data_IF_692542695206
#
_entry.id   IF_692542695206
#
_cell.length_a   1.000
_cell.length_b   1.000
_cell.length_c   1.000
_cell.angle_alpha   90.00
_cell.angle_beta   90.00
_cell.angle_gamma   90.00
#
_symmetry.space_group_name_H-M   'P 1'
#
loop_
_entity.id
_entity.type
_entity.pdbx_description
1 polymer ?
#
# COMPACT_ATOMS: atom_id res chain seq x y z
N UNK A 1 19.95 29.70 3.67
CA UNK A 1 20.67 30.05 2.51
C UNK A 1 20.41 28.14 2.01
N UNK A 2 19.93 27.61 0.64
CA UNK A 2 19.96 26.69 0.58
C UNK A 2 21.19 26.42 -0.05
N UNK A 3 22.21 25.22 0.83
CA UNK A 3 23.51 24.68 0.56
C UNK A 3 23.54 23.71 -0.50
N UNK A 4 22.51 22.16 -0.11
CA UNK A 4 22.40 21.64 -1.37
C UNK A 4 22.29 22.04 -2.47
N UNK A 5 21.08 22.93 -2.76
CA UNK A 5 20.91 23.59 -4.07
C UNK A 5 22.66 24.37 -4.30
N UNK A 6 23.33 25.19 -3.91
CA UNK A 6 24.71 25.62 -4.06
C UNK A 6 25.55 24.71 -4.60
N UNK A 7 25.66 23.81 -3.39
CA UNK A 7 27.11 22.19 -3.77
C UNK A 7 26.43 21.87 -4.67
N UNK A 8 25.20 21.39 -5.40
CA UNK A 8 24.84 20.78 -6.55
C UNK A 8 25.08 21.73 -7.48
N UNK A 9 24.85 23.16 -7.55
CA UNK A 9 25.26 24.08 -8.49
C UNK A 9 26.86 24.06 -8.77
N UNK A 10 27.29 23.95 -8.13
CA UNK A 10 28.66 24.14 -7.78
C UNK A 10 29.53 23.29 -8.77
N UNK A 11 29.12 21.80 -7.76
CA UNK A 11 29.73 20.68 -8.72
C UNK A 11 29.47 20.16 -10.44
N UNK A 12 28.19 20.27 -10.67
CA UNK A 12 27.82 20.97 -12.22
C UNK A 12 28.24 21.86 -13.06
N UNK A 13 29.07 22.99 -12.21
CA UNK A 13 29.77 23.98 -13.12
C UNK A 13 28.83 25.32 -13.33
N UNK A 14 27.62 25.18 -12.88
CA UNK A 14 26.08 25.75 -13.79
C UNK A 14 26.14 27.20 -12.70
N UNK A 15 26.14 27.99 -13.08
CA UNK A 15 25.87 29.48 -12.79
C UNK A 15 24.13 29.91 -12.20
N UNK A 16 23.43 30.54 -11.38
CA UNK A 16 22.38 31.18 -10.90
C UNK A 16 21.73 31.26 -12.58
N UNK A 17 21.98 31.99 -13.43
CA UNK A 17 21.74 32.97 -14.57
C UNK A 17 21.73 31.20 -15.64
N UNK A 18 22.31 30.31 -15.61
CA UNK A 18 22.43 29.34 -16.65
C UNK A 18 21.16 27.91 -16.57
N UNK A 19 21.21 28.28 -14.77
CA UNK A 19 20.27 27.40 -14.33
C UNK A 19 18.78 27.51 -14.72
N UNK A 20 18.76 29.14 -14.68
CA UNK A 20 17.38 30.10 -14.82
C UNK A 20 17.03 30.00 -16.31
N UNK A 21 17.97 29.94 -17.72
CA UNK A 21 17.60 29.51 -18.56
C UNK A 21 17.52 27.74 -18.78
N UNK A 22 17.81 27.17 -18.16
CA UNK A 22 17.61 26.00 -18.59
C UNK A 22 16.23 25.29 -18.30
N UNK A 23 16.42 25.72 -17.02
CA UNK A 23 14.51 25.33 -16.40
C UNK A 23 13.04 26.76 -16.50
N UNK A 24 13.64 27.77 -17.62
CA UNK A 24 12.64 28.29 -17.90
C UNK A 24 11.85 29.09 -17.08
N UNK A 25 12.99 30.09 -15.70
CA UNK A 25 12.51 30.67 -14.87
C UNK A 25 13.12 32.35 -15.22
N UNK A 26 12.75 33.08 -14.39
CA UNK A 26 13.58 34.42 -14.41
C UNK A 26 14.98 33.81 -13.07
N UNK A 27 15.73 34.63 -13.12
CA UNK A 27 17.65 34.70 -12.49
C UNK A 27 17.36 35.22 -11.42
N UNK A 28 16.11 36.32 -10.70
CA UNK A 28 15.74 36.01 -9.80
C UNK A 28 15.13 35.20 -9.01
N UNK A 29 14.35 34.43 -9.69
CA UNK A 29 13.84 33.26 -8.95
C UNK A 29 14.56 31.95 -8.25
N UNK A 30 15.96 31.67 -9.12
CA UNK A 30 16.99 30.85 -8.79
C UNK A 30 17.49 31.57 -7.50
N UNK A 31 17.92 33.19 -7.57
CA UNK A 31 18.43 33.80 -6.14
C UNK A 31 17.78 33.42 -5.09
N UNK A 32 16.26 33.68 -5.64
CA UNK A 32 15.71 33.52 -4.52
C UNK A 32 15.66 31.49 -3.75
N UNK A 33 15.78 30.86 -4.82
CA UNK A 33 15.63 29.38 -4.08
C UNK A 33 17.01 29.16 -3.13
N UNK A 34 18.52 29.80 -3.80
CA UNK A 34 19.07 29.77 -3.23
C UNK A 34 19.39 30.85 -1.33
N UNK A 35 18.72 31.62 -1.41
CA UNK A 35 18.42 32.61 -0.45
C UNK A 35 18.02 32.28 0.75
N UNK A 36 16.81 31.48 0.07
CA UNK A 36 15.50 31.33 0.88
C UNK A 36 15.52 29.74 0.51
N UNK A 37 16.00 28.42 2.07
CA UNK A 37 16.00 27.27 1.34
C UNK A 37 14.27 27.06 1.74
N UNK A 38 13.17 27.72 2.23
CA UNK A 38 12.07 27.51 2.76
C UNK A 38 10.78 27.19 1.37
N UNK A 39 11.38 28.09 0.38
CA UNK A 39 10.66 28.15 -0.70
C UNK A 39 11.33 27.83 -1.92
N UNK A 40 10.75 26.35 -1.96
CA UNK A 40 11.08 25.46 -3.03
C UNK A 40 9.99 25.82 -4.17
N UNK A 41 10.66 25.36 -5.78
CA UNK A 41 9.68 25.64 -6.91
C UNK A 41 8.64 24.22 -6.43
N UNK A 42 7.87 24.41 -7.47
CA UNK A 42 6.65 23.30 -7.91
C UNK A 42 7.31 22.42 -7.87
N UNK A 43 6.65 20.95 -8.33
CA UNK A 43 7.05 19.74 -8.48
C UNK A 43 7.71 19.91 -10.18
N UNK A 44 7.03 19.97 -11.15
CA UNK A 44 8.01 19.90 -11.90
C UNK A 44 8.62 20.85 -11.86
N UNK A 45 9.07 21.66 -11.43
CA UNK A 45 10.10 22.72 -12.10
C UNK A 45 11.40 22.15 -10.98
N UNK A 46 11.62 21.15 -10.11
CA UNK A 46 12.19 20.60 -9.25
C UNK A 46 12.60 19.58 -9.71
N UNK A 47 11.91 18.66 -10.65
CA UNK A 47 12.43 17.90 -11.19
C UNK A 47 13.37 18.61 -12.86
N UNK A 48 12.89 19.41 -13.48
CA UNK A 48 13.90 20.02 -14.60
C UNK A 48 15.09 20.30 -13.73
N UNK A 49 15.19 21.19 -12.05
CA UNK A 49 16.40 21.61 -11.56
C UNK A 49 17.18 20.38 -11.36
N UNK A 50 16.84 19.20 -11.17
CA UNK A 50 17.32 18.15 -10.72
C UNK A 50 18.17 17.47 -11.69
N UNK A 51 16.89 17.31 -12.80
CA UNK A 51 17.61 17.05 -13.98
C UNK A 51 18.45 17.78 -14.57
N UNK A 52 18.60 18.86 -14.49
CA UNK A 52 19.33 20.16 -15.22
C UNK A 52 20.96 20.29 -14.26
N UNK A 53 20.86 19.78 -13.35
CA UNK A 53 22.06 19.86 -12.13
C UNK A 53 22.32 18.14 -11.78
N UNK A 54 21.83 17.19 -12.64
CA UNK A 54 22.39 15.49 -11.99
C UNK A 54 22.25 15.17 -10.70
N UNK A 55 21.14 15.96 -10.18
CA UNK A 55 20.91 15.10 -8.57
C UNK A 55 19.51 15.09 -8.41
N UNK A 56 19.13 14.38 -7.76
CA UNK A 56 17.68 13.86 -7.01
C UNK A 56 17.06 15.31 -6.32
N UNK A 57 15.69 15.58 -6.73
CA UNK A 57 15.45 16.97 -6.47
C UNK A 57 14.93 16.92 -5.29
N UNK A 58 14.84 15.48 -4.24
CA UNK A 58 14.35 15.57 -2.53
C UNK A 58 15.76 16.04 -2.18
N UNK A 59 17.11 16.16 -2.14
CA UNK A 59 18.25 16.41 -1.96
C UNK A 59 18.16 18.04 -2.01
N UNK A 60 17.97 18.55 -3.30
CA UNK A 60 17.96 20.27 -2.92
C UNK A 60 16.70 20.99 -2.53
N UNK A 61 16.00 20.29 -1.61
CA UNK A 61 14.70 20.40 -0.91
C UNK A 61 13.90 19.94 -0.03
N UNK A 62 14.97 19.14 0.68
CA UNK A 62 14.65 17.74 1.81
C UNK A 62 13.08 18.46 2.51
N UNK A 63 13.38 19.67 3.09
CA UNK A 63 12.15 20.26 3.42
C UNK A 63 10.67 20.56 2.84
N UNK A 64 11.12 20.49 1.90
CA UNK A 64 9.46 20.61 0.98
C UNK A 64 9.14 19.11 0.62
N UNK A 65 9.74 18.00 0.86
CA UNK A 65 9.38 16.90 0.90
C UNK A 65 8.85 16.30 2.08
N UNK A 66 9.51 17.07 2.87
CA UNK A 66 8.98 16.78 4.80
C UNK A 66 7.28 17.94 4.80
N UNK A 67 7.55 18.88 4.25
CA UNK A 67 6.45 19.72 4.11
C UNK A 67 5.11 18.97 3.75
N UNK A 68 5.32 17.93 2.26
CA UNK A 68 4.47 16.32 2.46
C UNK A 68 3.84 15.60 3.75
N UNK A 69 4.05 16.12 4.88
CA UNK A 69 3.64 15.12 5.87
C UNK A 69 1.94 16.03 5.80
N UNK A 70 1.10 15.38 5.58
CA UNK A 70 -0.04 15.76 5.23
C UNK A 70 -0.32 16.32 6.71
N UNK A 71 -0.54 17.78 6.98
CA UNK A 71 -0.94 18.12 8.42
C UNK A 71 -3.10 17.58 8.20
N UNK A 72 -3.44 16.57 8.80
CA UNK A 72 -4.65 16.62 9.06
C UNK A 72 -5.14 15.26 8.91
N UNK A 73 -6.37 14.72 9.34
CA UNK A 73 -6.69 13.85 9.40
C UNK A 73 -6.45 12.93 8.09
N UNK A 74 -5.82 12.69 6.85
CA UNK A 74 -5.78 12.14 5.65
C UNK A 74 -4.56 11.89 5.67
N UNK A 75 -3.34 12.25 6.74
CA UNK A 75 -1.77 12.18 6.44
C UNK A 75 -1.59 10.84 6.51
N UNK A 76 -2.36 9.47 7.50
CA UNK A 76 -2.12 8.42 7.03
C UNK A 76 -2.19 7.57 5.84
N UNK A 77 -3.04 8.47 5.40
CA UNK A 77 -3.19 7.87 3.34
C UNK A 77 -2.18 8.12 2.47
N UNK A 78 -1.20 7.04 2.13
CA UNK A 78 -0.11 7.56 1.39
C UNK A 78 -0.48 7.70 -0.15
N UNK A 79 -1.56 6.96 -0.44
CA UNK A 79 -1.78 6.87 -2.08
C UNK A 79 -3.49 6.32 -2.13
N UNK A 80 -4.27 6.88 -2.90
CA UNK A 80 -5.49 6.40 -3.34
C UNK A 80 -5.32 5.82 -5.11
N UNK A 81 -6.12 4.72 -4.96
CA UNK A 81 -6.64 4.49 -6.54
C UNK A 81 -7.75 4.26 -6.93
N UNK A 82 -7.90 5.06 -8.15
CA UNK A 82 -9.74 4.85 -8.34
C UNK A 82 -10.15 3.14 -8.39
N UNK A 83 -9.49 2.00 -8.52
CA UNK A 83 -9.21 0.95 -8.46
C UNK A 83 -8.14 0.14 -8.35
N UNK A 84 -8.49 -1.06 -7.60
CA UNK A 84 -7.16 -1.53 -7.04
C UNK A 84 -6.47 -2.31 -8.32
N UNK A 85 -7.00 -2.72 -9.20
CA UNK A 85 -6.26 -3.02 -10.57
C UNK A 85 -5.18 -1.87 -10.67
N UNK A 86 -5.27 -0.97 -10.41
CA UNK A 86 -4.75 0.76 -11.31
C UNK A 86 -3.11 0.38 -10.13
N UNK A 87 -3.31 -0.36 -8.74
CA UNK A 87 -1.93 -0.32 -7.99
C UNK A 87 -0.85 -1.23 -8.78
N UNK A 88 0.61 -0.87 -8.95
CA UNK A 88 1.38 -1.38 -9.44
C UNK A 88 1.34 -2.76 -8.41
N UNK A 89 1.76 -4.00 -9.33
CA UNK A 89 2.15 -4.60 -8.85
C UNK A 89 3.69 -4.96 -7.71
N UNK A 90 4.62 -4.53 -8.32
CA UNK A 90 5.60 -4.27 -7.32
C UNK A 90 5.64 -3.33 -6.08
N UNK A 91 4.19 -2.92 -5.84
CA UNK A 91 3.46 -2.35 -4.30
C UNK A 91 3.28 -3.18 -3.33
N UNK A 92 2.86 -4.41 -4.27
CA UNK A 92 2.65 -5.95 -3.30
C UNK A 92 3.31 -6.57 -3.10
N UNK A 93 4.25 -6.56 -3.74
CA UNK A 93 5.33 -7.11 -3.85
C UNK A 93 6.57 -6.83 -2.76
N UNK A 94 6.66 -5.33 -2.49
CA UNK A 94 7.57 -4.37 -1.94
C UNK A 94 6.53 -4.80 -0.26
N UNK A 95 5.94 -4.49 -0.03
CA UNK A 95 4.88 -4.76 1.31
C UNK A 95 5.30 -5.76 2.10
N UNK A 96 4.70 -6.90 1.00
CA UNK A 96 5.04 -8.58 1.42
C UNK A 96 6.37 -8.63 1.74
N UNK A 97 7.36 -8.17 1.26
CA UNK A 97 8.89 -8.68 1.25
C UNK A 97 9.03 -7.76 2.61
N UNK A 98 8.92 -6.47 2.45
CA UNK A 98 9.27 -5.60 3.66
C UNK A 98 8.84 -5.79 5.16
N UNK A 99 7.18 -6.74 5.11
CA UNK A 99 6.98 -7.19 6.31
C UNK A 99 7.57 -7.67 7.00
N UNK A 100 8.05 -7.87 8.34
CA UNK A 100 8.85 -8.85 9.34
C UNK A 100 7.86 -9.23 10.34
N UNK A 101 6.92 -8.79 10.83
CA UNK A 101 6.36 -9.05 12.57
C UNK A 101 4.95 -9.50 11.75
N UNK A 102 4.37 -9.05 11.16
CA UNK A 102 2.94 -9.61 10.51
C UNK A 102 2.20 -9.10 9.31
N UNK A 103 1.45 -10.27 8.88
CA UNK A 103 0.88 -10.14 7.68
C UNK A 103 -0.59 -10.77 8.08
N UNK A 104 -1.73 -10.12 7.43
CA UNK A 104 -3.20 -10.39 7.11
C UNK A 104 -3.54 -10.06 6.43
N UNK A 105 -4.49 -10.79 6.00
CA UNK A 105 -5.12 -10.95 4.23
C UNK A 105 -6.37 -11.31 4.97
N UNK A 106 -7.05 -10.22 5.10
CA UNK A 106 -8.23 -10.34 4.92
C UNK A 106 -9.71 -9.67 4.12
N UNK A 107 -10.04 -10.69 3.66
CA UNK A 107 -11.22 -10.64 2.32
C UNK A 107 -11.76 -11.74 2.32
N UNK A 108 -12.56 -11.41 1.23
CA UNK A 108 -13.67 -12.85 0.88
C UNK A 108 -12.87 -14.03 0.28
N UNK A 109 -12.02 -13.89 -1.10
CA UNK A 109 -11.77 -14.71 -1.27
C UNK A 109 -9.88 -14.90 -1.24
N UNK A 110 -9.10 -13.53 -1.32
CA UNK A 110 -7.76 -13.50 -1.48
C UNK A 110 -6.92 -14.14 -2.58
N UNK A 111 -7.83 -14.73 -3.45
CA UNK A 111 -7.71 -15.43 -4.46
C UNK A 111 -6.37 -14.87 -5.61
N UNK A 112 -6.90 -13.12 -5.61
CA UNK A 112 -5.64 -12.35 -7.10
C UNK A 112 -4.69 -12.71 -6.41
N UNK A 113 -4.39 -12.63 -4.82
CA UNK A 113 -2.87 -12.78 -4.29
C UNK A 113 -1.61 -14.22 -4.96
N UNK A 114 -2.94 -14.96 -5.32
CA UNK A 114 -2.25 -16.42 -5.63
C UNK A 114 -1.63 -16.32 -7.14
N UNK A 115 -2.36 -15.63 -8.43
CA UNK A 115 -2.53 -15.61 -9.23
C UNK A 115 -1.09 -14.53 -9.69
N UNK A 116 -1.24 -13.65 -8.72
CA UNK A 116 -0.46 -12.13 -9.33
C UNK A 116 1.03 -12.42 -8.32
N UNK A 117 1.66 -13.38 -7.70
CA UNK A 117 2.50 -13.28 -6.67
C UNK A 117 3.21 -14.72 -6.79
N UNK A 118 3.86 -14.98 -7.78
CA UNK A 118 4.54 -16.61 -7.68
C UNK A 118 5.45 -16.76 -6.74
N UNK A 119 5.00 -17.90 -6.38
CA UNK A 119 5.53 -18.46 -5.03
C UNK A 119 5.24 -17.47 -3.90
N UNK A 120 4.28 -17.32 -3.63
CA UNK A 120 3.44 -16.70 -2.36
C UNK A 120 3.44 -17.28 -1.65
N UNK A 121 3.17 -18.43 -1.38
CA UNK A 121 3.33 -19.53 -0.07
C UNK A 121 4.45 -19.87 0.13
N UNK A 122 5.51 -20.03 -0.54
CA UNK A 122 7.07 -20.12 -0.07
C UNK A 122 7.72 -18.83 0.48
N UNK A 123 7.54 -17.83 0.26
CA UNK A 123 7.49 -16.11 0.71
C UNK A 123 6.87 -16.22 2.16
N UNK A 124 5.54 -17.04 2.47
CA UNK A 124 4.68 -16.80 3.80
C UNK A 124 5.26 -17.64 4.81
N UNK A 125 5.59 -19.00 3.58
CA UNK A 125 6.11 -20.26 4.93
C UNK A 125 7.75 -19.55 5.67
N UNK A 126 8.35 -19.19 4.43
CA UNK A 126 10.24 -18.52 4.87
C UNK A 126 9.67 -17.30 6.00
N UNK A 127 8.65 -16.51 5.71
CA UNK A 127 8.29 -15.21 6.91
C UNK A 127 8.12 -16.21 8.18
N UNK A 128 7.12 -16.84 8.36
CA UNK A 128 6.29 -17.79 9.11
C UNK A 128 7.71 -18.01 10.16
N UNK A 129 8.61 -19.33 9.48
CA UNK A 129 9.77 -19.71 10.04
C UNK A 129 10.32 -18.58 10.24
N UNK A 130 10.63 -17.36 10.36
CA UNK A 130 11.71 -16.26 10.68
C UNK A 130 10.79 -15.48 12.17
N UNK A 131 9.88 -15.91 12.56
CA UNK A 131 8.78 -16.15 13.54
C UNK A 131 7.81 -14.79 13.08
N UNK A 132 7.45 -14.25 11.26
CA UNK A 132 6.47 -13.40 11.06
C UNK A 132 4.77 -14.44 11.62
N UNK A 133 4.15 -13.64 11.91
CA UNK A 133 2.60 -13.73 11.92
C UNK A 133 2.33 -13.47 10.81
N UNK A 134 1.51 -15.44 10.04
CA UNK A 134 0.56 -14.94 8.76
C UNK A 134 -0.43 -15.30 9.05
N UNK A 135 -1.93 -14.21 8.67
CA UNK A 135 -3.12 -14.68 8.73
C UNK A 135 -4.12 -14.42 7.75
N UNK A 136 -4.75 -15.46 8.00
CA UNK A 136 -6.12 -15.50 6.65
C UNK A 136 -7.47 -15.41 6.85
N UNK A 137 -8.14 -14.63 6.73
CA UNK A 137 -9.68 -14.45 7.05
C UNK A 137 -10.20 -14.37 5.52
N UNK A 138 -10.87 -15.74 5.55
CA UNK A 138 -11.68 -15.77 4.12
C UNK A 138 -12.93 -16.29 4.74
N UNK A 139 -13.89 -16.11 3.82
CA UNK A 139 -15.34 -16.14 3.62
C UNK A 139 -15.72 -17.55 3.86
N UNK A 140 -16.45 -18.21 4.44
CA UNK A 140 -16.91 -19.69 4.28
C UNK A 140 -17.73 -19.95 3.54
N UNK A 141 -17.21 -20.83 2.22
CA UNK A 141 -17.66 -20.95 1.06
C UNK A 141 -18.80 -21.48 0.85
N UNK A 142 -19.16 -22.09 2.15
CA UNK A 142 -21.25 -22.75 2.40
C UNK A 142 -21.92 -21.57 2.74
N UNK A 143 -21.52 -20.37 3.35
CA UNK A 143 -22.25 -19.83 4.02
C UNK A 143 -23.08 -18.88 2.93
N UNK A 144 -24.70 -18.01 3.74
CA UNK A 144 -25.67 -18.10 3.14
C UNK A 144 -25.03 -16.73 2.59
N UNK A 145 -23.98 -15.72 3.68
CA UNK A 145 -22.91 -14.29 3.46
C UNK A 145 -22.32 -14.74 2.15
N UNK A 146 -21.49 -15.36 1.55
CA UNK A 146 -20.61 -15.71 0.18
C UNK A 146 -21.89 -16.13 -0.73
N UNK A 147 -22.82 -16.45 -0.46
CA UNK A 147 -24.00 -16.56 -1.53
C UNK A 147 -24.59 -15.37 -1.81
N UNK A 148 -24.78 -14.86 -0.94
CA UNK A 148 -25.30 -12.93 -0.90
C UNK A 148 -24.31 -12.40 -1.71
N UNK A 149 -23.09 -12.63 -1.65
CA UNK A 149 -21.71 -12.06 -2.10
C UNK A 149 -21.99 -12.49 -3.54
N UNK A 150 -22.00 -13.73 -3.80
CA UNK A 150 -22.12 -14.30 -5.56
C UNK A 150 -22.77 -13.57 -6.00
N UNK A 151 -24.59 -13.22 -5.16
CA UNK A 151 -25.33 -12.89 -6.31
C UNK A 151 -25.47 -11.25 -6.44
N UNK A 152 -24.44 -10.71 -5.40
CA UNK A 152 -24.30 -9.21 -5.66
C UNK A 152 -23.21 -8.90 -6.87
N UNK A 153 -22.19 -9.43 -6.89
CA UNK A 153 -21.12 -9.84 -7.98
C UNK A 153 -22.01 -10.18 -9.09
N UNK A 154 -23.00 -10.88 -9.47
CA UNK A 154 -23.43 -11.07 -10.36
C UNK A 154 -22.60 -12.43 -11.49
N UNK A 155 -21.99 -12.86 -11.43
CA UNK A 155 -21.70 -14.14 -11.34
C UNK A 155 -21.68 -15.62 -10.36
N UNK A 156 -21.83 -15.96 -10.42
CA UNK A 156 -22.36 -17.54 -9.66
C UNK A 156 -21.37 -18.29 -9.53
N UNK A 157 -21.15 -18.81 -8.13
CA UNK A 157 -20.22 -19.93 -7.85
C UNK A 157 -18.37 -19.76 -8.46
N UNK A 158 -18.52 -17.61 -8.01
CA UNK A 158 -16.97 -17.67 -7.69
C UNK A 158 -16.57 -17.56 -6.97
N UNK A 159 -17.36 -16.34 -5.94
CA UNK A 159 -16.84 -16.35 -4.75
C UNK A 159 -16.29 -17.79 -4.22
N UNK A 160 -17.53 -18.55 -3.91
CA UNK A 160 -16.93 -20.00 -3.09
C UNK A 160 -15.79 -20.57 -3.51
N UNK A 161 -15.91 -20.52 -5.09
CA UNK A 161 -14.81 -21.51 -6.07
C UNK A 161 -12.93 -20.48 -5.56
N UNK A 162 -12.87 -19.81 -5.82
CA UNK A 162 -12.23 -18.53 -5.45
C UNK A 162 -11.73 -18.67 -3.73
N UNK A 163 -12.56 -18.76 -3.24
CA UNK A 163 -11.76 -19.12 -1.55
C UNK A 163 -11.85 -20.50 -1.44
N UNK A 164 -12.19 -21.89 -2.12
CA UNK A 164 -11.72 -22.99 -2.32
C UNK A 164 -10.34 -22.83 -2.81
N UNK A 165 -9.73 -22.13 -4.02
CA UNK A 165 -8.24 -22.15 -4.36
C UNK A 165 -7.38 -21.45 -3.63
N UNK A 166 -7.96 -20.54 -2.86
CA UNK A 166 -6.88 -19.88 -1.38
C UNK A 166 -6.95 -21.18 -0.61
N UNK A 167 -7.77 -21.52 -0.04
CA UNK A 167 -7.64 -22.66 0.70
C UNK A 167 -6.52 -23.90 0.46
N UNK A 168 -7.15 -24.57 -0.75
CA UNK A 168 -5.82 -25.53 -1.24
C UNK A 168 -4.46 -24.87 -1.37
N UNK A 169 -4.23 -23.24 -1.75
CA UNK A 169 -2.88 -22.50 -1.87
C UNK A 169 -2.26 -23.09 -0.52
N UNK A 170 -3.23 -22.80 0.49
CA UNK A 170 -2.66 -22.57 2.10
C UNK A 170 -2.55 -24.06 2.64
N UNK A 171 -3.29 -24.94 1.90
CA UNK A 171 -2.88 -26.39 2.82
C UNK A 171 -1.62 -26.99 1.83
N UNK A 172 -1.47 -26.56 0.45
CA UNK A 172 -0.21 -26.91 -0.19
C UNK A 172 1.24 -26.20 0.45
N UNK A 173 0.62 -25.48 0.87
CA UNK A 173 1.76 -24.63 1.33
C UNK A 173 2.41 -25.34 2.93
N UNK A 174 1.47 -26.21 3.65
CA UNK A 174 1.66 -27.18 4.70
C UNK A 174 1.61 -26.19 6.09
N UNK A 175 1.95 -27.19 6.95
CA UNK A 175 1.49 -26.43 8.44
C UNK A 175 3.20 -25.57 8.43
N UNK A 176 2.85 -24.19 9.26
CA UNK A 176 3.93 -24.01 9.17
C UNK A 176 3.75 -22.63 10.70
N UNK A 177 4.21 -22.78 12.07
CA UNK A 177 4.30 -22.45 13.08
C UNK A 177 3.45 -20.64 12.60
N UNK A 178 2.89 -19.91 13.12
CA UNK A 178 2.84 -18.69 12.86
C UNK A 178 1.83 -18.61 12.10
N UNK A 179 1.77 -19.42 10.99
CA UNK A 179 0.12 -19.59 9.70
C UNK A 179 -1.12 -19.53 10.17
N UNK A 180 -1.93 -19.47 10.71
CA UNK A 180 -3.19 -19.44 10.58
C UNK A 180 -4.54 -18.86 9.72
N UNK A 181 -5.76 -19.70 9.33
CA UNK A 181 -6.73 -19.36 8.66
C UNK A 181 -7.75 -19.31 9.24
N UNK A 182 -8.88 -18.24 9.20
CA UNK A 182 -10.13 -19.00 9.64
C UNK A 182 -11.10 -18.06 8.97
N UNK A 183 -12.11 -18.80 9.08
CA UNK A 183 -13.50 -18.69 7.99
C UNK A 183 -14.02 -17.05 8.65
N UNK A 184 -14.98 -16.42 8.21
CA UNK A 184 -15.89 -15.52 8.75
C UNK A 184 -16.82 -15.96 7.79
N UNK A 185 -17.94 -16.23 8.38
CA UNK A 185 -19.77 -15.91 7.92
C UNK A 185 -20.37 -14.58 8.62
N UNK A 186 -19.86 -14.08 8.65
CA UNK A 186 -20.11 -12.10 8.47
C UNK A 186 -19.75 -12.06 7.41
N UNK A 187 -20.53 -11.08 7.28
CA UNK A 187 -20.59 -9.33 6.31
C UNK A 187 -18.94 -8.81 5.93
N UNK A 188 -18.12 -9.56 4.86
CA UNK A 188 -16.95 -8.62 4.66
C UNK A 188 -17.39 -7.68 4.02
N UNK A 189 -17.29 -6.47 4.72
CA UNK A 189 -17.60 -5.19 4.00
C UNK A 189 -16.62 -4.40 3.55
N UNK A 190 -15.31 -4.91 3.77
CA UNK A 190 -13.89 -4.34 3.44
C UNK A 190 -12.53 -5.25 2.68
N UNK A 191 -12.13 -5.46 1.63
CA UNK A 191 -10.81 -6.44 2.24
C UNK A 191 -9.74 -5.48 2.47
N UNK A 192 -9.13 -5.82 3.30
CA UNK A 192 -7.86 -5.32 4.29
C UNK A 192 -6.56 -6.31 4.43
N UNK A 193 -5.29 -5.56 3.85
CA UNK A 193 -4.02 -6.33 3.44
C UNK A 193 -3.14 -5.28 4.52
N UNK A 194 -2.59 -6.23 5.51
CA UNK A 194 -2.11 -5.69 6.33
C UNK A 194 -0.52 -6.42 6.19
N UNK A 195 0.45 -5.50 6.50
CA UNK A 195 2.32 -5.61 6.36
C UNK A 195 2.40 -4.41 7.14
N UNK A 196 2.76 -4.96 8.52
CA UNK A 196 3.47 -4.38 10.04
C UNK A 196 2.87 -3.28 10.14
N UNK A 197 3.20 -1.96 9.89
CA UNK A 197 2.80 -0.61 9.99
C UNK A 197 1.51 0.16 8.79
N UNK A 198 1.95 -1.08 7.61
CA UNK A 198 1.28 -0.46 6.61
C UNK A 198 -0.08 -1.28 5.86
N UNK A 199 -1.17 -0.77 5.49
CA UNK A 199 -2.15 -1.66 5.06
C UNK A 199 -2.20 -1.32 3.39
N UNK A 200 -3.51 -2.17 3.06
CA UNK A 200 -4.00 -1.66 1.69
C UNK A 200 -5.89 -1.88 2.10
N UNK A 201 -6.33 -1.02 1.76
CA UNK A 201 -8.03 -1.22 2.10
C UNK A 201 -9.04 -0.95 0.59
N UNK A 202 -9.26 -2.09 0.38
CA UNK A 202 -10.35 -2.08 -0.80
C UNK A 202 -11.91 -1.94 -0.22
N UNK A 203 -12.85 -1.29 -0.53
CA UNK A 203 -14.32 -1.08 -0.11
C UNK A 203 -15.12 -2.25 -0.80
N UNK A 204 -15.54 -2.71 -0.40
CA UNK A 204 -17.12 -3.37 -1.27
C UNK A 204 -18.26 -2.86 -1.82
N UNK A 205 -18.10 -2.27 -2.98
CA UNK A 205 -19.50 -1.32 -3.32
C UNK A 205 -20.35 -1.64 -4.58
N UNK A 206 -20.95 -2.27 -3.80
CA UNK A 206 -22.28 -2.60 -5.32
C UNK A 206 -21.89 -4.02 -5.30
N UNK A 207 -22.09 -4.27 -6.73
CA UNK A 207 -21.76 -4.56 -7.47
C UNK A 207 -20.31 -4.82 -8.14
N UNK A 208 -19.58 -3.74 -7.87
CA UNK A 208 -18.08 -4.15 -7.92
C UNK A 208 -17.45 -5.53 -7.44
N UNK A 209 -16.85 -5.88 -8.76
CA UNK A 209 -15.73 -6.46 -8.43
C UNK A 209 -14.51 -6.54 -7.67
N UNK A 210 -13.78 -6.87 -6.72
CA UNK A 210 -12.85 -6.47 -5.88
C UNK A 210 -11.74 -5.61 -6.85
N UNK A 211 -11.11 -6.00 -7.75
CA UNK A 211 -10.17 -5.22 -8.54
C UNK A 211 -11.08 -4.07 -9.36
N UNK A 212 -12.02 -4.27 -9.65
CA UNK A 212 -12.92 -2.96 -10.09
C UNK A 212 -13.29 -1.61 -9.01
N UNK A 213 -12.85 -2.37 -7.34
CA UNK A 213 -13.34 -1.50 -6.33
C UNK A 213 -11.89 -0.52 -5.99
N UNK A 214 -11.77 0.86 -5.62
CA UNK A 214 -11.12 1.48 -5.13
C UNK A 214 -10.02 1.07 -3.95
N UNK A 215 -8.93 1.56 -3.74
CA UNK A 215 -8.11 1.10 -3.16
C UNK A 215 -7.09 2.19 -2.41
N UNK A 216 -7.02 2.24 -1.18
CA UNK A 216 -6.78 3.41 -0.13
C UNK A 216 -5.09 2.38 0.34
N UNK A 217 -3.81 2.87 0.47
CA UNK A 217 -3.11 2.54 0.69
C UNK A 217 -2.80 3.27 2.53
N UNK A 218 -2.46 2.58 3.23
CA UNK A 218 -2.36 3.53 4.58
C UNK A 218 -1.38 3.09 5.49
N UNK A 219 -0.80 4.24 6.12
CA UNK A 219 0.55 3.88 6.93
C UNK A 219 -0.04 4.25 8.46
N UNK A 220 0.25 3.59 9.39
CA UNK A 220 0.25 3.82 10.57
C UNK A 220 0.84 5.03 11.16
N UNK A 221 0.54 5.95 11.27
CA UNK A 221 1.22 7.13 12.32
C UNK A 221 1.21 7.48 13.57
N UNK A 222 -0.13 7.51 13.74
CA UNK A 222 -0.51 7.92 15.26
C UNK A 222 -1.52 6.70 15.25
N UNK A 223 -1.53 6.82 17.30
CA UNK A 223 -2.58 5.74 17.63
C UNK A 223 -3.98 6.54 17.52
N UNK A 224 -4.84 5.54 17.79
CA UNK A 224 -6.07 5.68 17.18
C UNK A 224 -6.47 6.26 15.74
N UNK A 225 -5.93 6.50 14.98
CA UNK A 225 -5.97 7.08 13.59
C UNK A 225 -7.01 6.06 12.90
N UNK A 226 -6.50 6.63 11.30
CA UNK A 226 -7.36 5.78 10.02
C UNK A 226 -6.81 4.33 9.77
N UNK A 227 -5.71 4.03 10.37
CA UNK A 227 -4.81 2.56 10.47
C UNK A 227 -4.95 1.48 11.82
N UNK A 228 -5.35 2.23 12.83
CA UNK A 228 -5.81 1.46 14.04
C UNK A 228 -7.56 1.06 13.76
N UNK A 229 -8.18 1.80 13.04
CA UNK A 229 -9.84 1.45 13.09
C UNK A 229 -9.84 0.95 11.72
N UNK A 230 -9.09 0.72 10.78
CA UNK A 230 -9.46 -0.63 10.35
C UNK A 230 -9.17 -1.68 10.77
N UNK A 231 -8.21 -1.79 11.71
CA UNK A 231 -7.10 -2.73 11.97
C UNK A 231 -7.71 -3.61 13.38
N UNK A 232 -8.50 -2.48 14.22
CA UNK A 232 -10.04 -2.77 14.91
C UNK A 232 -10.61 -3.58 14.06
N UNK A 233 -11.19 -3.42 13.16
CA UNK A 233 -12.58 -4.19 12.37
C UNK A 233 -12.12 -5.62 11.79
N UNK A 234 -10.52 -5.62 11.33
CA UNK A 234 -9.91 -7.18 10.92
C UNK A 234 -9.79 -7.56 12.55
N UNK A 235 -9.75 -7.14 13.15
CA UNK A 235 -9.24 -7.86 14.78
C UNK A 235 -11.05 -8.20 15.19
N UNK A 236 -11.93 -7.48 14.64
CA UNK A 236 -13.15 -8.37 15.75
C UNK A 236 -13.56 -9.17 14.29
N UNK A 237 -13.39 -8.77 13.03
CA UNK A 237 -13.83 -10.42 12.05
C UNK A 237 -12.79 -11.79 12.45
N UNK A 238 -11.48 -11.35 13.06
CA UNK A 238 -10.90 -11.90 13.75
C UNK A 238 -11.10 -13.43 14.72
N UNK A 239 -11.74 -12.45 15.70
CA UNK A 239 -11.80 -12.81 17.03
C UNK A 239 -13.61 -13.77 16.65
N UNK A 240 -14.50 -13.07 15.52
CA UNK A 240 -15.52 -13.86 15.34
C UNK A 240 -15.12 -15.45 14.64
N UNK A 241 -14.17 -15.05 14.05
CA UNK A 241 -14.06 -16.09 12.54
C UNK A 241 -13.70 -17.64 13.39
N UNK A 242 -14.30 -18.33 12.71
CA UNK A 242 -14.06 -20.23 13.12
C UNK A 242 -12.47 -20.57 12.34
N UNK A 243 -12.16 -21.16 12.85
CA UNK A 243 -10.47 -21.86 12.38
C UNK A 243 -10.39 -22.42 11.28
N UNK A 244 -9.68 -22.58 10.12
CA UNK A 244 -9.36 -23.63 8.87
C UNK A 244 -8.84 -24.24 9.39
N UNK A 245 -8.48 -25.62 9.39
CA UNK A 245 -7.74 -26.76 9.47
C UNK A 245 -6.58 -26.84 8.84
N UNK A 246 -5.61 -26.41 8.79
CA UNK A 246 -4.50 -25.98 7.59
C UNK A 246 -3.68 -27.60 6.96
#
# INVERSE_FOLDING_TARGET
>A
MNTALKDAMDRAGVRPHQLALRVGVEHKTVTRWLTNPERAPRERTREDVGQALGVDPVTLWPKSVQSRVKTGHDREIVAAYPFRSAAPTSLWASLIDGASQSLTFAGYTNYFLWQQHPRLGARLAAKADHGARVRFLVGDPESDVTTKREEAEGVPLTVSTRIRITLDALEKMGPHEGVEARFSDQHIALSVFMFDDQMLVTPHIASLLGDESPMFHIRRLEDDGLYDRFASHVAALWEGGRPVEL
#
